data_IF_773839340307
#
_entry.id   IF_773839340307
#
_cell.length_a   1.000
_cell.length_b   1.000
_cell.length_c   1.000
_cell.angle_alpha   90.00
_cell.angle_beta   90.00
_cell.angle_gamma   90.00
#
_symmetry.space_group_name_H-M   'P 1'
#
loop_
_entity.id
_entity.type
_entity.pdbx_description
1 polymer ?
#
# COMPACT_ATOMS: atom_id res chain seq x y z
N UNK A 1 8.45 17.84 -61.22
CA UNK A 1 8.99 17.80 -59.83
C UNK A 1 8.30 18.15 -58.31
N UNK A 2 6.79 18.73 -59.02
CA UNK A 2 6.08 18.84 -57.53
C UNK A 2 5.10 17.63 -57.03
N UNK A 3 4.62 17.17 -58.46
CA UNK A 3 3.42 15.72 -58.35
C UNK A 3 4.40 14.47 -57.24
N UNK A 4 5.97 13.91 -57.57
CA UNK A 4 6.70 13.32 -56.18
C UNK A 4 7.19 13.44 -54.94
N UNK A 5 7.20 15.07 -54.69
CA UNK A 5 7.50 15.80 -53.46
C UNK A 5 6.12 15.18 -52.64
N UNK A 6 4.69 15.59 -53.43
CA UNK A 6 3.52 15.54 -52.64
C UNK A 6 3.44 14.25 -52.08
N UNK A 7 3.75 12.92 -53.39
CA UNK A 7 3.79 11.48 -53.09
C UNK A 7 4.59 10.96 -51.87
N UNK A 8 5.52 11.92 -51.98
CA UNK A 8 6.91 11.19 -50.78
C UNK A 8 6.22 11.36 -49.44
N UNK A 9 5.47 12.97 -48.99
CA UNK A 9 5.20 13.45 -48.22
C UNK A 9 3.87 12.24 -47.68
N UNK A 10 2.90 12.13 -48.57
CA UNK A 10 1.72 10.94 -48.46
C UNK A 10 2.83 9.83 -47.73
N UNK A 11 3.60 9.25 -48.00
CA UNK A 11 4.28 7.69 -47.66
C UNK A 11 4.97 8.29 -46.17
N UNK A 12 5.40 9.53 -45.73
CA UNK A 12 5.76 9.22 -44.80
C UNK A 12 4.96 9.61 -43.56
N UNK A 13 3.70 10.57 -44.16
CA UNK A 13 2.66 10.72 -42.86
C UNK A 13 1.82 9.40 -42.69
N UNK A 14 1.86 8.41 -44.00
CA UNK A 14 1.50 7.28 -43.41
C UNK A 14 2.14 6.41 -42.69
N UNK A 15 3.47 6.24 -43.15
CA UNK A 15 4.68 5.72 -42.51
C UNK A 15 4.43 5.88 -40.40
N UNK A 16 4.30 7.05 -40.29
CA UNK A 16 4.43 7.65 -39.09
C UNK A 16 2.84 7.19 -38.09
N UNK A 17 2.06 7.07 -38.90
CA UNK A 17 0.53 6.77 -38.23
C UNK A 17 0.52 4.91 -38.07
N UNK A 18 1.56 4.64 -38.97
CA UNK A 18 1.41 2.81 -38.84
C UNK A 18 2.17 3.00 -37.51
N UNK A 19 3.59 3.62 -37.30
CA UNK A 19 4.21 3.97 -35.98
C UNK A 19 3.40 4.11 -35.11
N UNK A 20 2.62 4.95 -35.19
CA UNK A 20 1.45 5.43 -33.90
C UNK A 20 0.94 4.45 -33.55
N UNK A 21 0.24 3.80 -34.15
CA UNK A 21 -0.80 2.72 -33.94
C UNK A 21 0.04 1.36 -33.36
N UNK A 22 1.20 1.34 -33.93
CA UNK A 22 1.86 -0.48 -33.28
C UNK A 22 2.31 0.37 -31.96
N UNK A 23 2.81 1.53 -31.32
CA UNK A 23 2.88 1.95 -30.09
C UNK A 23 1.94 2.27 -29.32
N UNK A 24 0.62 2.51 -29.40
CA UNK A 24 -0.40 2.20 -29.21
C UNK A 24 -0.75 0.75 -28.49
N UNK A 25 -0.90 -0.22 -29.64
CA UNK A 25 -1.23 -1.18 -29.10
C UNK A 25 -0.13 -1.76 -28.09
N UNK A 26 1.18 -1.67 -28.23
CA UNK A 26 2.08 -2.28 -27.09
C UNK A 26 1.93 -1.98 -26.11
N UNK A 27 1.99 -0.81 -25.80
CA UNK A 27 1.38 0.21 -24.16
C UNK A 27 -0.25 -0.49 -23.92
N UNK A 28 -0.99 -0.78 -24.46
CA UNK A 28 -2.34 -1.41 -24.09
C UNK A 28 -2.46 -2.93 -24.02
N UNK A 29 -1.23 -3.52 -24.21
CA UNK A 29 -1.21 -4.71 -23.69
C UNK A 29 -0.74 -5.23 -22.32
N UNK A 30 -0.82 -4.39 -21.30
CA UNK A 30 -1.09 -4.24 -20.02
C UNK A 30 -1.87 -5.06 -19.63
N UNK A 31 -2.14 -6.68 -19.62
CA UNK A 31 -3.70 -7.32 -19.13
C UNK A 31 -3.50 -6.81 -17.96
N UNK A 32 -4.95 -6.48 -18.03
CA UNK A 32 -5.90 -5.61 -16.58
C UNK A 32 -6.32 -6.67 -16.14
N UNK A 33 -5.88 -8.13 -16.05
CA UNK A 33 -6.36 -9.17 -15.27
C UNK A 33 -6.49 -8.48 -13.48
N UNK A 34 -7.40 -8.55 -13.40
CA UNK A 34 -7.57 -8.19 -11.52
C UNK A 34 -7.09 -9.39 -10.92
N UNK A 35 -5.84 -8.92 -10.15
CA UNK A 35 -4.93 -9.73 -9.19
C UNK A 35 -5.96 -10.22 -8.31
N UNK A 36 -6.53 -11.51 -8.14
CA UNK A 36 -7.15 -11.79 -6.81
C UNK A 36 -6.97 -11.53 -5.81
N UNK A 37 -7.72 -11.10 -5.02
CA UNK A 37 -7.79 -10.71 -3.44
C UNK A 37 -7.00 -11.48 -2.86
N UNK A 38 -5.68 -11.88 -1.98
CA UNK A 38 -5.33 -12.62 -0.91
C UNK A 38 -6.53 -12.68 0.43
N UNK A 39 -6.41 -13.62 1.06
CA UNK A 39 -7.42 -13.41 2.10
C UNK A 39 -7.26 -12.66 3.27
N UNK A 40 -5.86 -12.55 3.30
CA UNK A 40 -5.29 -10.53 4.25
C UNK A 40 -6.21 -9.51 3.63
N UNK A 41 -5.78 -9.36 2.46
CA UNK A 41 -6.35 -8.16 1.31
C UNK A 41 -7.68 -7.93 1.93
N UNK A 42 -8.49 -8.79 1.66
CA UNK A 42 -10.34 -8.96 1.94
C UNK A 42 -10.53 -8.30 2.98
N UNK A 43 -9.74 -9.37 4.27
CA UNK A 43 -10.48 -8.95 5.55
C UNK A 43 -9.76 -7.82 6.23
N UNK A 44 -8.27 -7.22 5.44
CA UNK A 44 -7.73 -5.85 5.82
C UNK A 44 -8.13 -4.69 5.25
N UNK A 45 -8.89 -4.92 4.22
CA UNK A 45 -9.63 -3.59 3.45
C UNK A 45 -10.68 -3.45 4.27
N UNK A 46 -11.95 -5.29 4.34
CA UNK A 46 -12.49 -4.67 5.56
C UNK A 46 -13.09 -4.00 6.78
N UNK A 47 -11.88 -4.57 7.82
CA UNK A 47 -11.45 -4.38 8.99
C UNK A 47 -10.67 -2.32 8.51
N UNK A 48 -10.23 -2.21 7.85
CA UNK A 48 -9.60 -0.45 7.57
C UNK A 48 -11.08 0.22 7.36
N UNK A 49 -11.91 -0.72 6.58
CA UNK A 49 -13.58 0.15 6.44
C UNK A 49 -14.12 0.42 7.43
N UNK A 50 -14.30 -0.08 8.56
CA UNK A 50 -14.85 -0.44 9.98
C UNK A 50 -13.97 0.80 10.76
N UNK A 51 -12.66 0.61 11.23
CA UNK A 51 -11.43 1.57 11.54
C UNK A 51 -12.08 2.75 11.45
N UNK A 52 -12.09 3.14 10.07
CA UNK A 52 -12.48 4.55 9.16
C UNK A 52 -13.82 5.18 9.45
N UNK A 53 -15.19 4.47 10.14
CA UNK A 53 -16.23 4.32 10.56
C UNK A 53 -16.25 4.62 11.75
N UNK A 54 -15.35 4.51 12.87
CA UNK A 54 -15.22 4.14 13.97
C UNK A 54 -14.94 5.60 14.47
N UNK A 55 -14.23 6.67 13.56
CA UNK A 55 -13.66 7.78 13.69
C UNK A 55 -14.31 8.95 12.98
N UNK A 56 -14.47 8.10 12.15
CA UNK A 56 -15.34 9.63 10.49
C UNK A 56 -16.37 10.70 11.35
N UNK A 57 -16.83 10.45 12.13
CA UNK A 57 -17.51 11.84 13.15
C UNK A 57 -16.72 12.50 14.24
N UNK A 58 -15.54 11.93 14.36
CA UNK A 58 -14.38 12.90 15.14
C UNK A 58 -13.64 14.27 14.96
N UNK A 59 -13.84 15.26 15.71
CA UNK A 59 -12.98 16.37 15.00
C UNK A 59 -11.96 16.53 16.25
N UNK A 60 -10.81 16.42 15.80
CA UNK A 60 -9.91 17.20 16.66
C UNK A 60 -9.81 19.05 16.76
N UNK A 61 -10.11 18.92 18.14
CA UNK A 61 -10.11 20.34 18.09
C UNK A 61 -8.93 21.65 18.93
N UNK A 62 -8.21 20.20 19.65
CA UNK A 62 -6.61 20.30 20.30
C UNK A 62 -5.84 19.06 19.59
N UNK A 63 -4.73 19.46 19.90
CA UNK A 63 -3.25 18.64 19.04
C UNK A 63 -3.56 17.50 19.41
N UNK A 64 -3.26 16.77 20.81
CA UNK A 64 -3.27 15.89 21.46
C UNK A 64 -4.85 14.44 21.10
N UNK A 65 -6.10 15.37 20.99
CA UNK A 65 -6.97 14.67 20.36
C UNK A 65 -6.95 14.16 18.89
N UNK A 66 -5.66 14.60 18.09
CA UNK A 66 -5.44 13.80 16.75
C UNK A 66 -4.72 12.75 17.13
N UNK A 67 -4.05 12.31 17.97
CA UNK A 67 -3.42 10.90 18.56
C UNK A 67 -4.46 10.29 19.09
N UNK A 68 -5.16 10.24 19.79
CA UNK A 68 -6.23 9.76 20.55
C UNK A 68 -7.39 9.02 19.41
N UNK A 69 -7.29 9.93 18.64
CA UNK A 69 -8.45 9.18 17.18
C UNK A 69 -7.51 8.79 16.72
N UNK A 70 -6.81 8.94 16.20
CA UNK A 70 -5.68 7.72 15.64
C UNK A 70 -5.09 6.54 16.62
N UNK A 71 -4.86 6.87 17.66
CA UNK A 71 -4.83 5.26 18.56
C UNK A 71 -6.23 4.96 18.82
N UNK A 72 -7.21 5.44 18.71
CA UNK A 72 -8.56 4.47 18.73
C UNK A 72 -9.22 3.71 17.09
N UNK A 73 -8.39 4.56 16.30
CA UNK A 73 -8.51 4.23 15.07
C UNK A 73 -7.86 2.76 14.81
N UNK A 74 -6.36 2.59 15.23
CA UNK A 74 -5.61 1.47 15.12
C UNK A 74 -5.85 0.24 16.14
N UNK A 75 -6.88 1.12 17.72
CA UNK A 75 -7.14 -0.40 18.00
C UNK A 75 -8.54 -0.96 17.87
N UNK A 76 -9.08 0.05 16.99
CA UNK A 76 -10.27 -1.02 16.10
C UNK A 76 -10.04 -1.58 15.17
N UNK A 77 -8.77 -1.24 14.49
CA UNK A 77 -8.69 -2.09 13.35
C UNK A 77 -7.78 -3.06 13.82
N UNK A 78 -6.69 -3.24 14.70
CA UNK A 78 -6.02 -4.53 15.49
C UNK A 78 -7.38 -5.54 15.85
N UNK A 79 -8.45 -5.07 16.79
CA UNK A 79 -9.13 -5.91 17.12
C UNK A 79 -10.07 -6.53 16.15
N UNK A 80 -10.91 -5.95 14.91
CA UNK A 80 -11.09 -6.67 13.90
C UNK A 80 -9.85 -7.57 12.92
N UNK A 81 -9.07 -7.23 13.26
CA UNK A 81 -8.05 -8.21 12.36
C UNK A 81 -7.61 -9.43 13.36
N UNK A 82 -7.70 -9.51 14.81
CA UNK A 82 -7.81 -10.06 15.45
C UNK A 82 -8.93 -11.26 15.49
N UNK A 83 -10.26 -10.80 15.32
CA UNK A 83 -11.72 -11.38 15.24
C UNK A 83 -11.79 -12.20 13.89
N UNK A 84 -10.81 -11.59 12.38
CA UNK A 84 -11.02 -12.22 11.62
C UNK A 84 -9.71 -13.40 11.73
N UNK A 85 -8.71 -13.76 12.79
CA UNK A 85 -7.59 -14.56 12.75
C UNK A 85 -6.50 -14.19 12.14
N UNK A 86 -6.54 -13.26 12.29
CA UNK A 86 -5.04 -12.43 11.89
C UNK A 86 -4.41 -11.95 13.45
N UNK A 87 -2.54 -12.09 13.23
CA UNK A 87 -1.97 -11.52 14.32
C UNK A 87 -0.81 -10.82 13.89
N UNK A 88 -0.22 -10.35 14.70
CA UNK A 88 1.52 -9.24 14.73
C UNK A 88 2.28 -10.84 14.09
N UNK A 89 3.28 -10.57 13.20
CA UNK A 89 3.99 -11.73 13.02
C UNK A 89 5.04 -11.32 13.68
N UNK A 90 6.23 -11.89 13.77
CA UNK A 90 7.03 -11.53 14.76
C UNK A 90 8.10 -11.87 13.73
N UNK A 91 8.08 -12.41 12.56
CA UNK A 91 9.29 -11.84 11.57
C UNK A 91 9.37 -10.49 11.15
N UNK A 92 7.89 -9.76 10.92
CA UNK A 92 8.22 -8.44 10.52
C UNK A 92 8.49 -7.69 11.92
N UNK A 93 8.73 -8.41 13.17
CA UNK A 93 9.54 -7.29 14.17
C UNK A 93 10.77 -7.76 13.93
N UNK A 94 11.22 -8.74 14.07
CA UNK A 94 12.59 -8.93 13.64
C UNK A 94 13.49 -8.62 12.71
N UNK A 95 12.37 -8.11 11.06
CA UNK A 95 13.16 -7.78 9.77
C UNK A 95 13.15 -6.09 10.43
N UNK A 96 12.01 -5.62 11.28
CA UNK A 96 12.68 -3.66 11.49
C UNK A 96 13.61 -3.87 12.30
N UNK A 97 14.21 -4.32 12.78
CA UNK A 97 15.32 -4.24 14.48
C UNK A 97 16.52 -3.58 14.27
N UNK A 98 17.16 -3.47 12.96
CA UNK A 98 17.94 -2.54 12.22
C UNK A 98 17.96 -1.23 12.12
N UNK A 99 16.52 -1.31 11.83
CA UNK A 99 16.19 0.22 11.13
C UNK A 99 15.62 0.84 12.63
N UNK A 100 14.87 0.00 13.44
CA UNK A 100 15.25 0.40 14.48
C UNK A 100 15.95 0.84 15.57
N UNK A 101 17.33 0.06 15.60
CA UNK A 101 18.31 0.96 16.39
C UNK A 101 18.77 2.24 15.76
N UNK A 102 18.69 2.31 14.45
CA UNK A 102 19.27 3.37 13.48
C UNK A 102 18.52 4.51 13.77
N UNK A 103 16.97 4.26 13.86
CA UNK A 103 15.66 5.29 13.90
C UNK A 103 15.79 6.21 15.42
N UNK A 104 16.02 5.21 16.78
CA UNK A 104 16.07 5.76 18.18
C UNK A 104 17.49 6.03 17.84
N UNK A 105 18.50 5.90 17.29
CA UNK A 105 19.42 6.38 17.48
C UNK A 105 19.78 8.04 16.58
N UNK A 106 19.19 8.14 15.84
CA UNK A 106 18.90 9.11 14.96
C UNK A 106 18.02 10.18 15.74
N UNK A 107 16.50 9.60 15.79
CA UNK A 107 15.39 10.59 16.38
C UNK A 107 15.87 10.86 18.22
N UNK A 108 16.94 10.65 19.10
CA UNK A 108 16.98 10.51 19.99
C UNK A 108 15.37 10.40 21.01
N UNK A 109 15.32 8.79 20.58
CA UNK A 109 13.58 8.29 21.22
C UNK A 109 14.03 7.28 21.11
N UNK A 110 13.53 6.28 22.16
CA UNK A 110 13.39 4.76 22.55
C UNK A 110 12.92 3.85 21.37
N UNK A 111 13.85 2.67 21.37
CA UNK A 111 13.68 1.52 20.18
C UNK A 111 12.32 1.70 20.22
N UNK A 112 11.72 1.32 21.67
CA UNK A 112 10.22 0.81 21.88
C UNK A 112 9.12 1.87 21.18
N UNK A 113 9.19 3.32 21.37
CA UNK A 113 8.51 4.06 20.77
C UNK A 113 9.10 4.13 19.47
N UNK A 114 9.81 3.83 18.64
CA UNK A 114 9.99 3.55 17.43
C UNK A 114 9.62 2.52 16.65
N UNK A 115 9.27 1.30 17.89
CA UNK A 115 8.64 0.31 17.11
C UNK A 115 6.97 0.72 17.00
N UNK A 116 6.36 0.91 18.36
CA UNK A 116 5.02 1.67 18.18
C UNK A 116 4.80 2.35 17.10
N UNK A 117 5.57 3.46 16.98
CA UNK A 117 5.43 4.11 15.26
C UNK A 117 5.53 3.27 14.02
N UNK A 118 6.38 2.32 13.82
CA UNK A 118 6.07 1.60 12.49
C UNK A 118 4.83 1.00 13.00
N UNK A 119 4.31 0.10 13.57
CA UNK A 119 3.10 -0.58 14.04
C UNK A 119 2.37 0.17 13.64
N UNK A 120 2.20 1.61 14.00
CA UNK A 120 1.07 1.78 13.66
C UNK A 120 0.56 2.26 11.99
N UNK A 121 2.01 2.81 11.16
CA UNK A 121 2.30 2.59 10.36
C UNK A 121 1.68 1.17 8.83
N UNK A 122 2.43 0.26 9.80
CA UNK A 122 2.30 -1.72 9.06
C UNK A 122 0.96 -1.82 9.45
N UNK A 123 -0.36 -1.50 10.00
CA UNK A 123 -1.06 -2.54 10.70
C UNK A 123 -2.00 -1.77 9.22
N UNK A 124 -1.49 -0.85 8.77
CA UNK A 124 -3.03 -0.59 7.61
C UNK A 124 -2.16 -1.32 6.14
N UNK A 125 -1.11 -2.04 6.24
CA UNK A 125 -0.42 -2.65 4.57
C UNK A 125 -0.89 -3.90 4.60
N UNK A 126 -1.39 -4.38 2.92
CA UNK A 126 -2.40 -6.18 3.56
C UNK A 126 -1.16 -6.19 2.02
N UNK A 127 -0.81 -5.97 1.49
CA UNK A 127 0.04 -6.39 0.32
C UNK A 127 1.57 -5.96 0.47
N UNK A 128 2.67 -6.67 -0.02
CA UNK A 128 3.90 -6.50 -0.25
C UNK A 128 4.09 -6.39 -1.82
N UNK A 129 5.60 -5.61 -2.03
CA UNK A 129 5.95 -6.17 -3.34
C UNK A 129 7.42 -5.95 -3.62
N UNK A 130 7.70 -6.33 -2.13
CA UNK A 130 9.52 -6.50 -2.05
C UNK A 130 9.74 -7.84 -1.25
N UNK A 131 8.88 -8.56 -1.01
CA UNK A 131 9.39 -10.13 -0.26
C UNK A 131 9.44 -9.65 1.27
N UNK A 132 9.40 -8.71 1.83
CA UNK A 132 9.56 -8.57 3.43
C UNK A 132 7.95 -9.26 3.76
N UNK A 133 7.89 -9.54 4.93
CA UNK A 133 7.15 -10.10 5.44
C UNK A 133 5.75 -9.04 5.64
N UNK A 134 4.60 -9.08 6.17
CA UNK A 134 3.97 -8.28 6.23
C UNK A 134 3.56 -8.28 7.86
N UNK A 135 3.33 -6.82 8.17
CA UNK A 135 2.35 -7.16 9.79
C UNK A 135 1.98 -8.19 10.63
N UNK A 136 0.92 -8.26 9.31
CA UNK A 136 -0.06 -9.29 9.46
C UNK A 136 0.13 -10.56 9.09
N UNK A 137 0.11 -11.66 9.85
CA UNK A 137 -0.13 -13.18 9.45
C UNK A 137 -1.31 -13.70 9.99
N UNK A 138 -1.86 -15.07 9.23
CA UNK A 138 -2.86 -16.20 10.01
C UNK A 138 -2.43 -16.10 11.19
N UNK A 139 -3.28 -16.63 12.40
CA UNK A 139 -2.85 -17.37 13.44
C UNK A 139 -2.82 -18.69 13.01
N UNK A 140 -2.07 -19.61 13.68
CA UNK A 140 -1.86 -21.26 13.63
C UNK A 140 -2.97 -21.48 14.25
N UNK A 141 -4.19 -22.31 13.98
CA UNK A 141 -5.16 -22.98 14.51
C UNK A 141 -4.02 -23.53 15.84
N UNK A 142 -4.50 -23.63 16.88
CA UNK A 142 -4.32 -24.78 18.15
C UNK A 142 -4.98 -25.69 17.92
#
# INVERSE_FOLDING_TARGET
MRLKKIYLFSIILFLILIIGLIFLNVHSSKSNTPREKTLLEDKGNFCLGIAEKSVANRQAIVEFQKYEILGDKAMVMRNCMEENGFEENPLWVNEKTKVIQQKAKDGDISEDAVLENLKKEAIYIFTNSDDQPLYWRSKQSK
#
